data_IF_842557898936
#
_entry.id   IF_842557898936
#
_cell.length_a   1.000
_cell.length_b   1.000
_cell.length_c   1.000
_cell.angle_alpha   90.00
_cell.angle_beta   90.00
_cell.angle_gamma   90.00
#
_symmetry.space_group_name_H-M   'P 1'
#
loop_
_entity.id
_entity.type
_entity.pdbx_description
1 polymer ?
#
# COMPACT_ATOMS: atom_id res chain seq x y z
N UNK A 1 13.16 8.98 -8.46
CA UNK A 1 11.87 8.05 -7.46
C UNK A 1 11.23 7.90 -8.48
N UNK A 2 10.63 6.44 -8.26
CA UNK A 2 8.79 6.05 -9.20
C UNK A 2 7.77 5.76 -8.02
N UNK A 3 6.53 6.13 -7.54
CA UNK A 3 5.71 6.05 -6.88
C UNK A 3 4.64 5.10 -7.87
N UNK A 4 4.72 4.11 -7.12
CA UNK A 4 3.65 2.36 -7.72
C UNK A 4 2.31 3.15 -7.02
N UNK A 5 1.42 3.40 -7.88
CA UNK A 5 -0.09 4.01 -7.81
C UNK A 5 -1.33 3.01 -7.96
N UNK A 6 -0.82 1.42 -8.27
CA UNK A 6 -1.65 0.61 -8.81
C UNK A 6 -2.68 0.22 -7.82
N UNK A 7 -4.20 0.06 -8.36
CA UNK A 7 -5.16 -0.71 -7.13
C UNK A 7 -4.56 -1.68 -5.99
N UNK A 8 -5.27 -1.61 -5.03
CA UNK A 8 -4.54 -3.01 -3.85
C UNK A 8 -5.65 -4.12 -4.05
N UNK A 9 -5.63 -4.60 -5.63
CA UNK A 9 -6.19 -5.92 -6.01
C UNK A 9 -5.47 -6.85 -6.13
N UNK A 10 -5.00 -8.24 -5.72
CA UNK A 10 -4.33 -9.06 -6.01
C UNK A 10 -3.15 -9.31 -7.28
N UNK A 11 -4.04 -8.78 -8.26
CA UNK A 11 -3.44 -8.50 -9.68
C UNK A 11 -2.38 -6.90 -9.79
N UNK A 12 -2.91 -6.14 -8.89
CA UNK A 12 -2.16 -5.25 -8.42
C UNK A 12 -0.61 -5.06 -7.64
N UNK A 13 -0.97 -6.21 -6.47
CA UNK A 13 -0.07 -6.45 -5.42
C UNK A 13 1.18 -7.12 -6.42
N UNK A 14 0.39 -8.25 -7.06
CA UNK A 14 1.61 -9.00 -7.68
C UNK A 14 2.13 -7.96 -8.80
N UNK A 15 2.09 -7.19 -9.62
CA UNK A 15 2.18 -6.42 -10.34
C UNK A 15 2.97 -5.20 -9.70
N UNK A 16 2.67 -4.46 -8.39
CA UNK A 16 3.75 -3.62 -7.77
C UNK A 16 4.71 -4.03 -7.32
N UNK A 17 4.90 -5.19 -6.93
CA UNK A 17 6.09 -6.53 -6.26
C UNK A 17 6.68 -6.59 -7.76
N UNK A 18 6.20 -7.07 -8.65
CA UNK A 18 7.21 -7.29 -9.94
C UNK A 18 8.20 -6.13 -10.72
N UNK A 19 7.06 -4.68 -10.42
CA UNK A 19 7.94 -3.52 -10.48
C UNK A 19 9.00 -3.00 -10.10
N UNK A 20 8.69 -3.50 -8.50
CA UNK A 20 9.49 -3.16 -7.68
C UNK A 20 11.06 -3.50 -7.43
N UNK A 21 11.01 -5.07 -7.91
CA UNK A 21 12.10 -5.92 -7.76
C UNK A 21 12.92 -5.43 -9.18
N UNK A 22 11.88 -4.86 -10.27
CA UNK A 22 12.67 -4.99 -11.65
C UNK A 22 13.22 -3.20 -11.37
N UNK A 23 12.85 -2.20 -10.82
CA UNK A 23 13.26 -1.08 -10.78
C UNK A 23 13.98 -0.64 -9.63
N UNK A 24 14.35 -1.37 -8.21
CA UNK A 24 14.95 -1.16 -7.26
C UNK A 24 16.25 -1.20 -8.02
N UNK A 25 16.96 -1.51 -8.71
CA UNK A 25 18.34 -0.66 -8.64
C UNK A 25 18.92 0.42 -9.60
N UNK A 26 18.13 0.75 -10.20
CA UNK A 26 17.96 2.11 -10.91
C UNK A 26 17.54 3.47 -10.00
N UNK A 27 16.12 3.13 -9.03
CA UNK A 27 15.74 4.68 -8.51
C UNK A 27 15.55 3.64 -7.00
N UNK A 28 15.02 4.87 -6.10
CA UNK A 28 14.47 4.11 -5.16
C UNK A 28 12.63 4.08 -5.64
N UNK A 29 12.12 3.30 -5.24
CA UNK A 29 10.75 2.86 -5.57
C UNK A 29 9.62 2.90 -4.17
N UNK A 30 8.81 3.77 -4.21
CA UNK A 30 7.76 3.78 -3.21
C UNK A 30 6.06 3.46 -4.03
N UNK A 31 5.37 3.07 -2.91
CA UNK A 31 4.04 2.54 -2.55
C UNK A 31 3.15 3.67 -2.35
N UNK A 32 2.13 4.27 -2.62
CA UNK A 32 1.08 5.11 -2.12
C UNK A 32 0.62 3.86 -0.98
N UNK A 33 0.30 4.81 0.52
CA UNK A 33 -0.05 3.88 1.51
C UNK A 33 -1.33 3.29 1.08
N UNK A 34 -2.06 2.33 2.25
CA UNK A 34 -3.38 1.53 2.16
C UNK A 34 -3.70 0.97 3.69
N UNK A 35 -5.38 1.74 3.78
CA UNK A 35 -5.35 1.93 5.13
C UNK A 35 -6.51 2.68 5.53
N UNK A 36 -6.78 3.09 6.36
CA UNK A 36 -8.17 3.92 6.36
C UNK A 36 -7.90 5.23 6.33
N UNK A 37 -8.99 5.97 5.54
CA UNK A 37 -9.43 7.41 5.28
C UNK A 37 -8.98 8.41 6.31
N UNK A 38 -8.23 9.16 6.08
CA UNK A 38 -8.96 10.33 7.19
C UNK A 38 -10.85 10.48 7.23
N UNK A 39 -10.68 10.93 8.36
CA UNK A 39 -12.32 10.88 8.73
C UNK A 39 -13.04 10.03 8.75
N UNK A 40 -12.42 8.56 8.16
CA UNK A 40 -13.17 7.79 8.01
C UNK A 40 -13.81 7.04 9.66
N UNK A 41 -15.02 6.13 10.32
CA UNK A 41 -14.68 5.99 11.45
C UNK A 41 -14.53 4.67 11.25
N UNK A 42 -13.57 3.71 12.43
CA UNK A 42 -13.11 2.41 12.98
C UNK A 42 -13.92 1.53 12.52
N UNK A 43 -15.73 1.43 12.83
CA UNK A 43 -16.57 0.60 12.91
C UNK A 43 -17.17 0.52 11.89
N UNK A 44 -17.08 1.19 10.50
CA UNK A 44 -17.38 1.11 9.16
C UNK A 44 -16.74 0.73 8.41
N UNK A 45 -15.16 0.23 9.03
CA UNK A 45 -13.81 -0.48 8.03
C UNK A 45 -14.01 -1.74 7.94
N UNK A 46 -14.20 -2.34 6.63
CA UNK A 46 -13.60 -3.41 6.42
C UNK A 46 -12.60 -4.28 6.89
N UNK A 47 -12.57 -5.34 7.30
CA UNK A 47 -11.51 -5.90 7.80
C UNK A 47 -10.36 -6.08 7.38
N UNK A 48 -10.53 -6.18 6.14
CA UNK A 48 -9.12 -5.98 5.19
C UNK A 48 -8.26 -4.96 5.26
N UNK A 49 -9.09 -3.53 5.06
CA UNK A 49 -8.47 -2.20 5.46
C UNK A 49 -8.27 -2.04 6.48
N UNK A 50 -8.69 -2.57 7.67
CA UNK A 50 -8.58 -2.84 9.05
C UNK A 50 -6.71 -3.12 9.09
N UNK A 51 -6.45 -4.64 8.73
CA UNK A 51 -5.67 -5.37 8.49
C UNK A 51 -4.64 -4.76 8.05
N UNK A 52 -4.70 -3.86 6.60
CA UNK A 52 -3.73 -3.22 5.71
C UNK A 52 -3.04 -1.91 7.02
N UNK A 53 -4.17 -1.24 7.06
CA UNK A 53 -3.80 -0.06 8.43
C UNK A 53 -2.42 -0.83 9.44
N UNK A 54 -3.32 -1.43 10.60
CA UNK A 54 -2.20 -2.04 11.44
C UNK A 54 -1.24 -2.47 10.97
N UNK A 55 -1.17 -3.14 9.70
CA UNK A 55 0.36 -3.88 8.95
C UNK A 55 1.20 -2.18 8.58
N UNK A 56 0.54 -1.72 8.30
CA UNK A 56 1.45 -0.44 7.51
C UNK A 56 1.45 0.95 9.18
N UNK A 57 1.40 0.60 10.18
CA UNK A 57 1.44 1.01 11.38
C UNK A 57 2.41 1.77 11.79
N UNK A 58 3.21 2.63 11.75
CA UNK A 58 4.11 3.53 12.19
C UNK A 58 4.57 4.18 13.75
N UNK A 59 5.84 4.10 14.05
CA UNK A 59 6.02 5.20 15.03
C UNK A 59 5.91 6.21 14.83
N UNK A 60 5.74 6.83 16.34
CA UNK A 60 5.43 8.67 16.56
C UNK A 60 6.98 9.22 16.11
#
# INVERSE_FOLDING_TARGET
EVIIAISPSVEGETTTLYLGQLLKPFTRVTRIAFGLPMGGDLEYADEVTLARALEGRQEL
#
